data_IF_924266261990
#
_entry.id   IF_924266261990
#
_cell.length_a   1.000
_cell.length_b   1.000
_cell.length_c   1.000
_cell.angle_alpha   90.00
_cell.angle_beta   90.00
_cell.angle_gamma   90.00
#
_symmetry.space_group_name_H-M   'P 1'
#
loop_
_entity.id
_entity.type
_entity.pdbx_description
1 polymer ?
#
# COMPACT_ATOMS: atom_id res chain seq x y z
N UNK A 1 21.53 -7.28 -44.65
CA UNK A 1 22.09 -7.59 -42.97
C UNK A 1 22.36 -8.87 -42.76
N UNK A 2 23.28 -9.21 -41.82
CA UNK A 2 23.71 -10.36 -41.42
C UNK A 2 25.10 -10.07 -40.75
N UNK A 3 25.69 -8.97 -40.99
CA UNK A 3 26.89 -8.81 -40.04
C UNK A 3 26.42 -8.97 -38.49
N UNK A 4 27.23 -10.29 -37.70
CA UNK A 4 26.99 -10.59 -36.04
C UNK A 4 27.88 -9.93 -35.46
N UNK A 5 28.61 -8.79 -36.46
CA UNK A 5 29.67 -7.32 -35.22
C UNK A 5 28.45 -6.40 -35.16
N UNK A 6 27.33 -5.93 -35.63
CA UNK A 6 26.33 -5.22 -35.88
C UNK A 6 25.03 -5.69 -35.04
N UNK A 7 25.04 -6.88 -34.74
CA UNK A 7 24.07 -7.40 -34.05
C UNK A 7 23.48 -7.00 -32.89
N UNK A 8 22.08 -7.10 -32.29
CA UNK A 8 21.61 -6.87 -31.04
C UNK A 8 20.55 -8.38 -31.03
N UNK A 9 20.55 -8.89 -29.18
CA UNK A 9 19.52 -9.64 -28.77
C UNK A 9 18.51 -8.88 -28.38
N UNK A 10 16.96 -9.56 -28.88
CA UNK A 10 16.62 -9.47 -28.18
C UNK A 10 15.49 -10.14 -27.67
N UNK A 11 16.04 -10.39 -25.86
CA UNK A 11 15.06 -11.30 -24.97
C UNK A 11 13.76 -10.83 -24.74
N UNK A 12 12.68 -11.87 -24.45
CA UNK A 12 12.34 -12.84 -24.13
C UNK A 12 11.65 -13.47 -24.81
N UNK A 13 11.70 -14.93 -25.11
CA UNK A 13 10.30 -16.00 -25.29
C UNK A 13 10.19 -16.88 -24.09
N UNK A 14 9.03 -17.12 -23.49
CA UNK A 14 8.83 -18.21 -22.22
C UNK A 14 9.44 -19.27 -23.45
N UNK A 15 9.21 -20.29 -22.22
CA UNK A 15 9.80 -22.08 -22.57
C UNK A 15 9.34 -22.59 -21.18
N UNK A 16 9.59 -23.90 -20.77
CA UNK A 16 9.43 -25.00 -20.04
C UNK A 16 9.92 -24.77 -18.92
N UNK A 17 11.44 -23.91 -19.27
CA UNK A 17 12.42 -23.65 -17.55
C UNK A 17 11.51 -22.12 -17.53
N UNK A 18 11.21 -21.21 -18.27
CA UNK A 18 11.03 -20.23 -17.83
C UNK A 18 9.16 -19.89 -18.41
N UNK A 19 8.57 -20.60 -17.59
CA UNK A 19 7.02 -20.48 -17.94
C UNK A 19 6.48 -18.93 -17.92
N UNK A 20 5.41 -18.34 -18.93
CA UNK A 20 4.58 -17.27 -18.06
C UNK A 20 4.08 -17.04 -16.51
N UNK A 21 4.19 -15.96 -16.63
CA UNK A 21 3.92 -16.06 -14.66
C UNK A 21 2.59 -16.23 -14.52
N UNK A 22 1.52 -16.14 -15.71
CA UNK A 22 0.40 -15.92 -15.15
C UNK A 22 -0.47 -17.06 -16.56
N UNK A 23 -1.80 -17.37 -16.06
CA UNK A 23 -2.33 -18.26 -16.88
C UNK A 23 -3.70 -17.31 -17.88
N UNK A 24 -3.97 -16.21 -16.87
CA UNK A 24 -5.07 -15.51 -17.84
C UNK A 24 -4.77 -14.75 -19.14
N UNK A 25 -5.76 -14.72 -19.74
CA UNK A 25 -4.98 -13.87 -21.20
C UNK A 25 -5.43 -12.67 -21.28
N UNK A 26 -5.75 -12.29 -20.15
CA UNK A 26 -5.74 -10.40 -20.47
C UNK A 26 -5.35 -9.99 -19.01
N UNK A 27 -4.68 -10.49 -18.31
CA UNK A 27 -3.91 -9.62 -16.69
C UNK A 27 -2.50 -9.50 -17.72
N UNK A 28 -1.96 -8.45 -16.77
CA UNK A 28 -0.56 -8.10 -16.81
C UNK A 28 0.05 -8.18 -15.79
N UNK A 29 0.95 -9.31 -15.96
CA UNK A 29 2.04 -9.66 -14.89
C UNK A 29 3.28 -9.43 -15.10
N UNK A 30 3.80 -8.86 -13.47
CA UNK A 30 5.18 -8.73 -13.61
C UNK A 30 5.90 -9.56 -12.48
N UNK A 31 6.38 -10.57 -12.52
CA UNK A 31 7.28 -11.57 -11.10
C UNK A 31 8.37 -10.68 -11.24
N UNK A 32 9.40 -11.02 -10.06
CA UNK A 32 10.46 -10.62 -9.84
C UNK A 32 11.06 -11.75 -9.33
N UNK A 33 12.05 -12.33 -9.00
CA UNK A 33 12.59 -13.35 -8.96
C UNK A 33 13.17 -13.69 -6.93
N UNK A 34 12.44 -12.24 -6.42
CA UNK A 34 12.81 -12.61 -4.75
C UNK A 34 11.38 -12.46 -4.38
N UNK A 35 10.33 -12.51 -5.50
CA UNK A 35 9.05 -12.66 -5.21
C UNK A 35 8.16 -11.95 -4.91
N UNK A 36 8.79 -10.47 -5.88
CA UNK A 36 7.79 -9.32 -5.86
C UNK A 36 6.81 -9.52 -6.90
N UNK A 37 5.58 -8.87 -6.56
CA UNK A 37 4.79 -9.69 -7.91
C UNK A 37 3.53 -8.31 -8.09
N UNK A 38 3.33 -7.70 -9.56
CA UNK A 38 2.47 -7.28 -9.50
C UNK A 38 1.38 -7.04 -10.73
N UNK A 39 0.46 -7.58 -11.06
CA UNK A 39 -0.83 -7.65 -11.38
C UNK A 39 -1.65 -6.83 -11.47
N UNK A 40 -2.29 -6.86 -12.57
CA UNK A 40 -3.69 -6.18 -12.87
C UNK A 40 -4.47 -7.24 -14.00
N UNK A 41 -5.60 -7.73 -12.98
CA UNK A 41 -6.23 -8.20 -13.88
C UNK A 41 -7.91 -7.45 -14.34
N UNK A 42 -8.20 -7.73 -15.21
CA UNK A 42 -9.66 -6.58 -16.14
C UNK A 42 -10.46 -7.54 -15.95
N UNK A 43 -10.71 -9.14 -15.79
CA UNK A 43 -12.08 -9.23 -15.38
C UNK A 43 -12.82 -9.25 -14.30
N UNK A 44 -11.56 -8.51 -12.92
CA UNK A 44 -12.11 -8.01 -11.77
C UNK A 44 -11.73 -6.29 -11.56
N UNK A 45 -10.89 -6.49 -12.69
CA UNK A 45 -10.68 -4.95 -11.90
C UNK A 45 -9.23 -4.80 -10.96
N UNK A 46 -8.91 -6.01 -10.55
CA UNK A 46 -8.26 -5.67 -9.25
C UNK A 46 -6.85 -5.82 -9.91
N UNK A 47 -5.52 -4.64 -9.28
CA UNK A 47 -4.37 -4.54 -9.08
C UNK A 47 -4.15 -4.88 -7.67
N UNK A 48 -3.16 -5.75 -7.84
CA UNK A 48 -2.41 -6.83 -7.00
C UNK A 48 -0.79 -6.81 -6.58
N UNK A 49 -0.89 -5.78 -5.61
CA UNK A 49 0.93 -5.95 -5.42
C UNK A 49 1.39 -6.65 -4.01
N UNK A 50 2.27 -7.44 -4.01
CA UNK A 50 2.49 -8.54 -2.59
C UNK A 50 4.02 -8.73 -2.73
N UNK A 51 4.32 -9.76 -1.63
CA UNK A 51 5.73 -9.94 -2.06
C UNK A 51 6.79 -9.18 -1.59
N UNK A 52 6.61 -7.80 -1.44
CA UNK A 52 7.21 -6.45 -1.50
C UNK A 52 7.89 -6.01 0.12
N UNK A 53 9.23 -5.88 -0.05
CA UNK A 53 9.34 -5.39 1.40
C UNK A 53 8.76 -3.72 1.66
N UNK A 54 8.98 -3.33 1.26
CA UNK A 54 8.77 -1.82 1.22
C UNK A 54 8.50 -1.14 0.10
N UNK A 55 7.27 -0.10 0.06
CA UNK A 55 6.27 0.54 -0.90
C UNK A 55 6.90 2.18 -0.51
N UNK A 56 7.42 2.75 -1.49
CA UNK A 56 7.55 4.41 -1.27
C UNK A 56 6.73 5.45 -2.40
N UNK A 57 5.53 6.26 -2.26
CA UNK A 57 5.18 6.75 -3.30
C UNK A 57 5.68 8.36 -2.66
N UNK A 58 6.29 9.25 -3.54
CA UNK A 58 6.23 10.25 -3.77
C UNK A 58 5.40 11.12 -4.87
N UNK A 59 4.88 12.33 -4.51
CA UNK A 59 4.35 12.84 -5.24
C UNK A 59 3.87 14.36 -4.94
N UNK A 60 4.71 15.25 -6.05
CA UNK A 60 5.17 16.89 -5.42
C UNK A 60 4.04 17.78 -4.93
N UNK A 61 2.72 17.27 -5.14
CA UNK A 61 1.54 17.80 -5.26
C UNK A 61 0.73 17.27 -4.11
N UNK A 62 0.01 16.59 -4.26
CA UNK A 62 -1.01 15.35 -3.65
C UNK A 62 -0.78 13.66 -4.09
N UNK A 63 -1.34 12.88 -2.88
CA UNK A 63 -2.04 11.72 -3.40
C UNK A 63 -2.59 12.02 -2.66
N UNK A 64 -4.21 10.85 -3.73
CA UNK A 64 -5.23 10.98 -3.33
C UNK A 64 -5.77 9.78 -3.24
N UNK A 65 -6.60 9.12 -2.51
CA UNK A 65 -6.92 7.64 -2.66
C UNK A 65 -8.76 7.84 -2.29
N UNK A 66 -9.44 7.06 -3.32
CA UNK A 66 -11.07 7.98 -3.60
C UNK A 66 -11.41 6.09 -3.51
N UNK A 67 -11.75 5.74 -2.88
CA UNK A 67 -12.91 4.17 -2.68
C UNK A 67 -13.92 4.27 -1.48
N UNK A 68 -14.86 3.34 -1.74
CA UNK A 68 -15.66 3.47 -0.85
C UNK A 68 -15.26 2.44 0.68
N UNK A 69 -14.57 2.42 0.43
CA UNK A 69 -13.48 1.61 1.76
C UNK A 69 -12.51 1.50 1.88
N UNK A 70 -11.37 1.96 2.63
CA UNK A 70 -10.10 2.28 2.89
C UNK A 70 -9.66 1.98 4.21
N UNK A 71 -9.42 0.04 4.19
CA UNK A 71 -9.12 -0.48 5.20
C UNK A 71 -7.35 -0.20 4.73
N UNK A 72 -6.32 -0.26 6.06
CA UNK A 72 -5.58 -0.02 6.92
C UNK A 72 -5.18 -0.84 7.62
N UNK A 73 -4.40 -1.95 7.87
CA UNK A 73 -3.90 -2.81 8.59
C UNK A 73 -2.19 -2.84 8.78
N UNK A 74 -2.09 -2.15 9.98
CA UNK A 74 -0.73 -2.30 10.70
C UNK A 74 -0.02 -1.85 11.66
N UNK A 75 1.00 -1.94 12.91
CA UNK A 75 1.11 -2.13 13.74
C UNK A 75 1.13 -0.41 14.58
N UNK A 76 1.61 0.20 13.66
CA UNK A 76 1.88 1.65 13.79
C UNK A 76 1.64 2.38 12.44
N UNK A 77 0.17 3.35 12.66
CA UNK A 77 0.30 4.58 11.87
C UNK A 77 1.03 5.60 12.25
N UNK A 78 1.61 6.50 11.13
CA UNK A 78 2.65 7.81 11.55
C UNK A 78 1.93 8.98 10.87
N UNK A 79 1.30 10.24 11.02
CA UNK A 79 1.00 11.30 10.61
C UNK A 79 1.63 12.33 11.13
N UNK A 80 2.50 12.96 10.31
CA UNK A 80 3.80 14.16 11.01
C UNK A 80 2.96 15.39 11.44
N UNK A 81 1.60 15.41 10.18
CA UNK A 81 1.07 17.19 10.24
C UNK A 81 -0.82 17.04 10.74
N UNK A 82 -1.46 17.95 10.70
CA UNK A 82 -2.57 17.85 11.03
C UNK A 82 -3.63 16.65 10.32
N UNK A 83 -4.65 16.41 10.83
CA UNK A 83 -5.45 15.21 10.41
C UNK A 83 -6.82 15.79 10.63
N UNK A 84 -7.60 15.73 9.66
CA UNK A 84 -9.03 16.08 9.37
C UNK A 84 -10.11 14.64 9.30
N UNK A 85 -11.07 14.15 9.83
CA UNK A 85 -11.55 13.34 10.39
C UNK A 85 -12.85 13.91 10.28
N UNK A 86 -13.85 13.43 9.13
CA UNK A 86 -15.33 13.60 9.43
C UNK A 86 -15.92 12.55 9.47
N UNK A 87 -17.06 13.07 10.73
CA UNK A 87 -17.69 11.04 10.70
C UNK A 87 -17.05 11.10 11.95
N UNK A 88 -17.63 9.99 12.61
CA UNK A 88 -17.28 9.38 14.33
C UNK A 88 -15.73 8.73 13.79
N UNK A 89 -15.35 8.85 15.28
CA UNK A 89 -14.11 7.86 15.54
C UNK A 89 -14.07 7.15 16.51
N UNK A 90 -14.24 5.81 15.97
CA UNK A 90 -14.41 4.75 17.16
C UNK A 90 -12.97 3.99 17.46
N UNK A 91 -12.42 4.15 18.51
CA UNK A 91 -10.52 3.89 18.96
C UNK A 91 -10.91 3.46 20.17
N UNK A 92 -10.22 2.09 20.42
CA UNK A 92 -9.77 0.93 21.33
C UNK A 92 -8.46 0.57 21.73
N UNK A 93 -8.26 -0.50 22.44
CA UNK A 93 -7.18 -1.36 22.50
C UNK A 93 -5.91 -0.61 22.92
N UNK A 94 -6.11 0.79 23.72
CA UNK A 94 -5.01 1.38 23.81
C UNK A 94 -5.67 2.94 24.81
N UNK A 95 -4.74 3.78 24.91
CA UNK A 95 -5.19 5.02 25.94
C UNK A 95 -5.28 5.69 24.78
N UNK A 96 -6.16 6.75 24.40
CA UNK A 96 -6.22 8.17 23.62
C UNK A 96 -5.30 8.97 24.45
N UNK A 97 -4.47 9.83 23.70
CA UNK A 97 -3.26 10.76 25.01
C UNK A 97 -3.10 11.98 23.56
N UNK A 98 -3.64 13.05 24.46
CA UNK A 98 -3.42 14.25 23.49
C UNK A 98 -2.56 15.21 24.43
N UNK A 99 -1.21 15.93 23.75
CA UNK A 99 -0.03 16.30 24.91
C UNK A 99 -0.13 16.15 26.25
N UNK A 100 0.15 14.98 26.00
CA UNK A 100 0.03 14.11 27.79
C UNK A 100 -0.97 13.81 28.78
N UNK A 101 -2.43 14.28 27.92
CA UNK A 101 -3.47 13.92 28.65
C UNK A 101 -3.88 12.43 28.36
N UNK A 102 -4.45 11.80 29.11
CA UNK A 102 -5.13 10.77 28.68
C UNK A 102 -6.64 11.02 28.51
N UNK A 103 -6.85 10.98 27.61
CA UNK A 103 -8.48 11.81 27.60
C UNK A 103 -9.64 10.91 28.46
N UNK A 104 -9.60 9.75 28.87
CA UNK A 104 -10.91 8.94 29.08
C UNK A 104 -10.35 8.91 30.97
N UNK A 105 -9.37 9.56 31.73
CA UNK A 105 -9.11 9.58 32.10
C UNK A 105 -8.79 10.75 33.19
N UNK A 106 -8.64 11.97 32.47
CA UNK A 106 -8.47 13.67 32.81
C UNK A 106 -9.12 13.69 33.84
N UNK A 107 -8.62 14.74 34.62
CA UNK A 107 -9.35 15.64 36.10
C UNK A 107 -9.50 16.75 36.07
N UNK A 108 -10.23 17.55 36.18
CA UNK A 108 -10.72 18.78 36.58
C UNK A 108 -10.52 19.54 38.02
N UNK A 109 -9.07 20.48 38.14
CA UNK A 109 -8.52 20.29 39.52
C UNK A 109 -9.42 21.38 40.43
N UNK A 110 -10.13 22.27 39.72
CA UNK A 110 -10.91 23.07 40.54
C UNK A 110 -12.52 23.37 40.09
N UNK A 111 -12.77 21.72 40.53
CA UNK A 111 -14.19 21.78 40.74
C UNK A 111 -14.65 21.36 42.48
N UNK A 112 -15.44 21.71 42.79
CA UNK A 112 -15.92 21.20 43.89
C UNK A 112 -16.18 19.82 43.87
N UNK A 113 -15.50 18.92 44.33
CA UNK A 113 -16.33 17.35 44.31
C UNK A 113 -16.93 17.47 45.47
N UNK A 114 -18.55 16.90 44.58
CA UNK A 114 -19.90 16.43 45.40
C UNK A 114 -19.65 15.52 46.44
#
# INVERSE_FOLDING_TARGET
>A
GGNLETAFALPAIYSNQFAPPSTSANACVTEHPDGGWFEYEPATGRWYVRGIKSMVIEAADNITMKTSEFVLEADRTRINREVVITGGVTQGGGAMRSNGIVVDTHQHPRVLTG
#
